data_IF_542874128613
#
_entry.id   IF_542874128613
#
_cell.length_a   1.000
_cell.length_b   1.000
_cell.length_c   1.000
_cell.angle_alpha   90.00
_cell.angle_beta   90.00
_cell.angle_gamma   90.00
#
_symmetry.space_group_name_H-M   'P 1'
#
loop_
_entity.id
_entity.type
_entity.pdbx_description
1 polymer ?
#
# COMPACT_ATOMS: atom_id res chain seq x y z
N UNK A 1 -0.70 -6.67 10.81
CA UNK A 1 -1.76 -5.66 11.13
C UNK A 1 -2.04 -4.27 10.13
N UNK A 2 -3.14 -3.49 9.88
CA UNK A 2 -3.09 -2.91 8.68
C UNK A 2 -2.05 -1.52 8.44
N UNK A 3 -1.10 -1.32 7.61
CA UNK A 3 -0.57 -0.42 7.71
C UNK A 3 -0.74 0.85 6.80
N UNK A 4 -0.83 0.64 5.57
CA UNK A 4 -1.82 2.05 4.50
C UNK A 4 -2.42 1.89 3.63
N UNK A 5 -3.49 2.32 3.65
CA UNK A 5 -3.99 2.20 2.49
C UNK A 5 -3.78 3.34 1.30
N UNK A 6 -3.06 2.63 0.02
CA UNK A 6 -3.46 3.52 -1.35
C UNK A 6 -4.23 4.01 -1.97
N UNK A 7 -4.42 5.05 -2.73
CA UNK A 7 -5.53 5.75 -3.29
C UNK A 7 -5.11 6.08 -4.81
N UNK A 8 -5.31 5.54 -5.61
CA UNK A 8 -5.22 6.04 -7.16
C UNK A 8 -5.50 7.14 -7.46
N UNK A 9 -5.39 8.45 -7.78
CA UNK A 9 -5.67 9.75 -8.46
C UNK A 9 -5.15 9.66 -9.77
N UNK A 10 -6.08 10.26 -11.02
CA UNK A 10 -5.66 10.31 -12.13
C UNK A 10 -4.13 11.01 -12.01
N UNK A 11 -4.28 12.17 -11.60
CA UNK A 11 -3.07 13.17 -11.33
C UNK A 11 -2.86 13.93 -10.15
N UNK A 12 -1.70 14.75 -10.25
CA UNK A 12 -1.66 15.84 -8.83
C UNK A 12 -2.57 16.23 -8.22
N UNK A 13 -3.38 17.31 -9.06
CA UNK A 13 -4.74 17.95 -8.55
C UNK A 13 -5.53 17.37 -8.30
N UNK A 14 -5.59 16.35 -8.63
CA UNK A 14 -7.05 15.08 -8.27
C UNK A 14 -6.30 14.56 -6.59
N UNK A 15 -5.00 14.38 -6.29
CA UNK A 15 -4.47 13.61 -5.63
C UNK A 15 -4.57 14.72 -4.36
N UNK A 16 -4.08 16.26 -4.77
CA UNK A 16 -4.24 17.31 -3.85
C UNK A 16 -5.75 17.44 -3.16
N UNK A 17 -6.58 17.51 -3.89
CA UNK A 17 -8.49 17.48 -3.37
C UNK A 17 -8.43 16.26 -2.73
N UNK A 18 -8.19 15.20 -3.13
CA UNK A 18 -8.53 14.34 -2.24
C UNK A 18 -7.96 13.90 -0.79
N UNK A 19 -6.59 14.41 -0.73
CA UNK A 19 -5.77 14.44 0.10
C UNK A 19 -6.46 15.52 1.28
N UNK A 20 -6.79 16.90 0.85
CA UNK A 20 -7.86 17.92 1.79
C UNK A 20 -8.62 17.76 2.11
N UNK A 21 -9.69 16.48 1.32
CA UNK A 21 -10.45 16.44 1.72
C UNK A 21 -10.50 15.29 3.18
N UNK A 22 -9.70 14.04 2.95
CA UNK A 22 -9.90 13.48 3.84
C UNK A 22 -8.89 13.81 5.23
N UNK A 23 -8.26 14.87 4.92
CA UNK A 23 -7.24 15.56 5.89
C UNK A 23 -8.59 16.74 6.69
N UNK A 24 -9.45 17.32 5.82
CA UNK A 24 -10.52 17.88 6.79
C UNK A 24 -11.95 17.15 7.36
N UNK A 25 -12.12 16.46 6.90
CA UNK A 25 -13.03 15.48 7.31
C UNK A 25 -12.42 14.65 8.32
N UNK A 26 -11.33 14.16 8.68
CA UNK A 26 -10.86 13.18 9.70
C UNK A 26 -9.85 13.70 10.60
N UNK A 27 -9.82 15.20 10.49
CA UNK A 27 -8.55 16.38 11.27
C UNK A 27 -7.47 15.61 11.26
N UNK A 28 -6.67 15.18 9.74
CA UNK A 28 -5.50 14.21 9.99
C UNK A 28 -4.61 15.76 9.20
N UNK A 29 -3.13 15.65 9.45
CA UNK A 29 -2.53 16.12 9.04
C UNK A 29 -2.15 15.76 7.49
N UNK A 30 -1.66 16.97 6.73
CA UNK A 30 -1.37 16.15 5.44
C UNK A 30 0.19 16.65 5.20
N UNK A 31 1.38 15.51 4.52
CA UNK A 31 2.40 15.74 4.33
C UNK A 31 2.70 15.22 2.87
N UNK A 32 3.13 16.20 1.64
CA UNK A 32 3.43 16.17 0.44
C UNK A 32 4.70 15.30 0.33
N UNK A 33 4.73 14.42 -0.53
CA UNK A 33 5.63 13.63 -0.88
C UNK A 33 6.10 13.80 -2.59
N UNK A 34 6.96 12.79 -2.46
CA UNK A 34 7.47 13.20 -4.71
C UNK A 34 6.25 12.45 -5.30
N UNK A 35 5.62 11.36 -4.99
CA UNK A 35 4.92 10.28 -5.98
C UNK A 35 3.79 10.11 -5.57
N UNK A 36 3.25 10.28 -3.76
CA UNK A 36 1.95 10.55 -3.46
C UNK A 36 2.45 11.80 -2.31
N UNK A 37 1.20 11.87 -1.51
CA UNK A 37 0.99 13.00 -0.22
C UNK A 37 0.23 11.82 0.44
N UNK A 38 0.92 11.96 1.74
CA UNK A 38 0.81 11.07 2.82
C UNK A 38 -0.87 12.10 3.41
N UNK A 39 -1.39 11.42 3.97
CA UNK A 39 -2.84 11.66 5.01
C UNK A 39 -2.64 10.80 6.38
N UNK A 40 -2.82 12.09 7.45
CA UNK A 40 -2.38 10.94 8.75
C UNK A 40 -0.49 10.94 8.69
N UNK A 41 -0.36 9.70 9.83
CA UNK A 41 0.51 9.44 10.10
C UNK A 41 1.77 9.06 8.93
N UNK A 42 1.12 8.08 8.03
CA UNK A 42 0.74 7.06 7.42
C UNK A 42 -0.37 6.15 7.06
N UNK A 43 -1.56 6.38 7.34
CA UNK A 43 -2.34 5.80 7.06
C UNK A 43 -3.45 5.76 5.72
N UNK A 44 -3.33 7.29 5.17
CA UNK A 44 -3.60 7.33 3.51
C UNK A 44 -2.41 7.57 2.68
N UNK A 45 -2.11 6.88 1.80
CA UNK A 45 -1.07 7.38 0.74
C UNK A 45 -1.86 7.85 -0.79
N UNK A 46 -2.19 8.70 -0.93
CA UNK A 46 -2.92 9.15 -2.05
C UNK A 46 -1.87 9.62 -3.21
N UNK A 47 -1.99 8.52 -4.18
CA UNK A 47 -0.73 8.59 -5.03
C UNK A 47 -1.54 9.50 -6.47
N UNK A 48 -0.22 10.08 -6.76
CA UNK A 48 -0.23 11.35 -7.57
C UNK A 48 -0.72 10.99 -9.52
N UNK A 49 -0.37 9.77 -9.34
CA UNK A 49 -0.79 8.99 -10.92
C UNK A 49 -1.03 7.42 -10.49
N UNK A 50 -1.82 6.75 -11.21
CA UNK A 50 -2.18 5.39 -10.79
C UNK A 50 -0.74 4.82 -10.79
N UNK A 51 -1.25 3.52 -9.72
CA UNK A 51 0.34 3.21 -8.99
C UNK A 51 -0.57 1.65 -9.32
N UNK A 52 0.21 0.70 -7.89
CA UNK A 52 -0.59 -0.79 -8.29
C UNK A 52 -2.04 -0.98 -7.96
N UNK A 53 -2.91 -1.84 -8.49
CA UNK A 53 -4.36 -2.17 -8.18
C UNK A 53 -5.02 -1.08 -8.57
N UNK A 54 -6.14 -1.81 -9.47
CA UNK A 54 -7.50 -1.16 -10.21
C UNK A 54 -7.65 0.45 -9.54
N UNK A 55 -7.61 0.71 -7.96
CA UNK A 55 -8.57 1.34 -7.47
C UNK A 55 -7.29 2.07 -5.58
N UNK A 56 -6.22 1.57 -5.63
CA UNK A 56 -5.12 1.47 -5.05
C UNK A 56 -4.91 0.37 -4.88
N UNK A 57 -3.76 0.21 -3.34
CA UNK A 57 -3.17 -0.69 -2.62
C UNK A 57 -3.88 -0.74 -1.55
N UNK A 58 -3.17 -1.78 -0.36
CA UNK A 58 -3.61 -1.96 1.08
C UNK A 58 -2.04 -2.72 1.28
N UNK A 59 -1.47 -2.22 2.20
CA UNK A 59 -0.10 -2.69 2.99
C UNK A 59 -0.50 -3.32 4.23
N UNK A 60 -0.43 -4.43 4.69
CA UNK A 60 -0.27 -5.27 5.68
C UNK A 60 0.95 -5.59 6.39
N UNK A 61 1.44 -5.01 7.23
CA UNK A 61 2.36 -5.17 8.47
C UNK A 61 2.59 -6.28 8.63
N UNK A 62 3.46 -7.27 8.78
CA UNK A 62 3.65 -8.51 9.61
C UNK A 62 5.09 -8.28 10.00
N UNK A 63 5.29 -9.37 11.10
CA UNK A 63 6.74 -9.63 11.73
C UNK A 63 7.78 -9.93 11.18
N UNK A 64 6.97 -10.99 9.71
CA UNK A 64 8.35 -11.77 9.10
C UNK A 64 7.51 -12.11 7.88
N UNK A 65 7.66 -11.46 6.55
CA UNK A 65 7.04 -11.39 5.29
C UNK A 65 7.45 -12.47 5.00
N UNK A 66 8.51 -13.88 4.94
CA UNK A 66 8.81 -14.81 4.37
C UNK A 66 7.78 -16.17 5.43
N UNK A 67 7.56 -15.61 6.46
CA UNK A 67 6.65 -16.93 7.35
C UNK A 67 5.27 -16.56 6.40
N UNK A 68 5.14 -15.19 6.86
CA UNK A 68 3.53 -15.14 5.98
C UNK A 68 3.26 -15.25 4.71
N UNK A 69 4.14 -15.68 3.94
CA UNK A 69 4.00 -16.01 2.62
C UNK A 69 3.87 -17.27 2.32
N UNK A 70 4.61 -17.98 3.58
CA UNK A 70 4.19 -19.98 3.64
C UNK A 70 2.70 -19.72 4.03
N UNK A 71 2.52 -19.03 5.04
CA UNK A 71 1.29 -19.24 5.73
C UNK A 71 -0.33 -19.19 4.54
N UNK A 72 0.17 -17.92 4.28
CA UNK A 72 -0.89 -17.19 3.05
C UNK A 72 -1.23 -18.39 2.10
N UNK A 73 0.04 -18.61 1.75
CA UNK A 73 0.40 -19.46 0.39
C UNK A 73 -0.21 -21.04 0.83
N UNK A 74 -0.64 -21.54 1.94
CA UNK A 74 -0.68 -22.99 2.45
C UNK A 74 -2.94 -22.49 2.27
N UNK A 75 -3.21 -21.20 2.24
CA UNK A 75 -4.40 -20.94 2.29
C UNK A 75 -5.19 -20.47 0.81
N UNK A 76 -3.92 -20.70 -0.68
CA UNK A 76 -4.20 -20.61 -1.30
C UNK A 76 -3.63 -19.15 -1.74
N UNK A 77 -3.10 -18.41 -1.52
CA UNK A 77 -2.55 -17.08 -2.04
C UNK A 77 -1.36 -17.47 -2.76
N UNK A 78 -1.78 -16.76 -3.74
CA UNK A 78 -0.36 -16.87 -4.93
C UNK A 78 0.70 -15.49 -4.69
N UNK A 79 1.67 -14.95 -4.99
CA UNK A 79 2.50 -14.00 -4.60
C UNK A 79 3.21 -13.73 -6.16
N UNK A 80 3.22 -12.42 -6.55
CA UNK A 80 3.92 -11.73 -7.45
C UNK A 80 5.51 -11.78 -7.01
N UNK A 81 6.33 -12.82 -7.47
CA UNK A 81 7.57 -13.12 -7.16
C UNK A 81 8.96 -11.81 -7.76
N UNK A 82 7.82 -11.57 -8.25
CA UNK A 82 9.18 -9.97 -9.17
C UNK A 82 8.85 -8.68 -8.40
N UNK A 83 7.98 -8.76 -7.88
CA UNK A 83 7.93 -7.59 -6.75
C UNK A 83 8.60 -7.85 -5.68
N UNK A 84 9.14 -9.25 -5.23
CA UNK A 84 9.84 -9.46 -3.70
C UNK A 84 10.50 -8.70 -3.73
N UNK A 85 10.96 -7.18 -2.63
CA UNK A 85 11.83 -6.45 -2.01
C UNK A 85 12.67 -7.55 -0.83
N UNK A 86 14.43 -7.47 -1.36
CA UNK A 86 14.98 -8.53 -0.58
C UNK A 86 16.06 -7.05 0.29
N UNK A 87 15.90 -7.26 1.45
CA UNK A 87 17.34 -6.01 2.36
C UNK A 87 17.97 -7.26 3.17
N UNK A 88 18.91 -6.91 2.74
CA UNK A 88 20.24 -7.85 4.04
C UNK A 88 19.64 -9.12 4.05
N UNK A 89 19.43 -9.47 2.78
CA UNK A 89 18.81 -11.13 2.82
C UNK A 89 17.69 -11.87 3.93
N UNK A 90 16.71 -10.33 3.78
CA UNK A 90 15.18 -10.50 4.15
C UNK A 90 14.63 -9.92 3.56
N UNK A 91 13.49 -10.96 3.26
CA UNK A 91 12.18 -10.27 2.46
C UNK A 91 11.75 -9.01 3.59
N UNK A 92 11.52 -7.66 2.48
CA UNK A 92 10.85 -6.83 3.16
C UNK A 92 9.39 -6.40 3.11
N UNK A 93 9.01 -7.01 1.67
CA UNK A 93 7.94 -6.79 1.23
C UNK A 93 7.79 -7.62 -0.37
N UNK A 94 6.28 -7.70 -0.72
CA UNK A 94 5.93 -8.67 -1.34
C UNK A 94 4.56 -8.16 -1.57
N UNK A 95 4.12 -8.46 -2.93
CA UNK A 95 2.71 -7.99 -3.54
C UNK A 95 1.97 -9.55 -3.20
N UNK A 96 0.45 -9.81 -3.75
CA UNK A 96 -0.31 -10.79 -3.83
C UNK A 96 0.12 -10.35 -5.67
N UNK A 97 -0.28 -11.64 -6.00
CA UNK A 97 -0.24 -11.58 -7.89
C UNK A 97 -1.80 -11.32 -8.17
N UNK A 98 -2.77 -11.84 -7.28
CA UNK A 98 -3.87 -10.99 -7.73
C UNK A 98 -4.58 -9.67 -6.55
N UNK A 99 -5.52 -9.19 -7.51
CA UNK A 99 -6.13 -8.09 -6.61
C UNK A 99 -7.18 -8.54 -6.19
N UNK A 100 -7.87 -8.19 -4.56
CA UNK A 100 -9.31 -8.18 -4.23
C UNK A 100 -9.65 -6.73 -4.18
N UNK A 101 -10.82 -6.87 -4.71
CA UNK A 101 -12.08 -5.83 -4.98
C UNK A 101 -11.43 -4.86 -5.52
N UNK A 102 -10.35 -4.66 -6.43
CA UNK A 102 -9.73 -3.75 -7.09
C UNK A 102 -8.40 -3.27 -6.43
N UNK A 103 -8.01 -3.58 -5.21
CA UNK A 103 -7.11 -3.33 -4.53
C UNK A 103 -5.67 -4.18 -4.67
N UNK A 104 -4.64 -3.83 -4.76
CA UNK A 104 -3.25 -4.58 -4.75
C UNK A 104 -2.82 -4.57 -3.34
N UNK A 105 -2.76 -5.49 -2.50
CA UNK A 105 -2.33 -6.08 -1.52
C UNK A 105 -0.83 -6.46 -1.27
N UNK A 106 -0.55 -6.06 -0.30
CA UNK A 106 1.47 -6.35 -0.18
C UNK A 106 1.47 -6.34 1.38
N UNK A 107 2.16 -7.55 1.72
CA UNK A 107 3.19 -7.67 2.88
C UNK A 107 4.08 -6.94 2.75
N UNK A 108 4.24 -5.69 4.12
CA UNK A 108 5.36 -5.34 4.34
C UNK A 108 6.15 -5.77 5.47
N UNK A 109 7.17 -5.98 5.84
CA UNK A 109 7.65 -6.10 7.07
C UNK A 109 7.65 -4.78 8.01
N UNK A 110 7.35 -5.18 9.23
CA UNK A 110 7.54 -4.45 10.69
C UNK A 110 8.66 -3.59 11.25
#
# INVERSE_FOLDING_TARGET
ELGHIGINCADEAEAAKTAETIANLLSMAVKPGNSSIFVGKKEFEIMKKPGRGTNGHIAILTNNVDRAIYHLGQRGVKFDMDSKNVKDGKTIAIYFADEIAGFAFHLVQR
#
